data_IF_314714680133
#
_entry.id   IF_314714680133
#
_cell.length_a   1.000
_cell.length_b   1.000
_cell.length_c   1.000
_cell.angle_alpha   90.00
_cell.angle_beta   90.00
_cell.angle_gamma   90.00
#
_symmetry.space_group_name_H-M   'P 1'
#
loop_
_entity.id
_entity.type
_entity.pdbx_description
1 polymer ?
#
# COMPACT_ATOMS: atom_id res chain seq x y z
N UNK A 1 28.08 -14.92 -12.57
CA UNK A 1 27.94 -14.65 -11.24
C UNK A 1 27.01 -15.58 -10.14
N UNK A 2 27.99 -15.69 -9.17
CA UNK A 2 27.77 -16.43 -7.84
C UNK A 2 26.08 -16.92 -7.87
N UNK A 3 25.46 -17.83 -7.39
CA UNK A 3 24.26 -17.62 -7.25
C UNK A 3 23.55 -16.32 -6.44
N UNK A 4 24.04 -16.70 -4.77
CA UNK A 4 23.82 -15.49 -4.29
C UNK A 4 24.16 -14.30 -4.36
N UNK A 5 24.50 -13.95 -5.48
CA UNK A 5 24.67 -12.53 -5.91
C UNK A 5 23.27 -12.16 -6.80
N UNK A 6 22.86 -13.45 -7.59
CA UNK A 6 21.80 -13.26 -8.81
C UNK A 6 20.00 -12.58 -7.49
N UNK A 7 20.60 -13.48 -6.36
CA UNK A 7 19.38 -13.64 -5.74
C UNK A 7 19.00 -12.26 -4.98
N UNK A 8 20.19 -12.08 -4.56
CA UNK A 8 20.65 -10.60 -3.87
C UNK A 8 20.13 -9.09 -5.19
N UNK A 9 20.83 -9.82 -6.19
CA UNK A 9 20.10 -8.48 -7.24
C UNK A 9 18.76 -8.47 -7.78
N UNK A 10 17.83 -9.89 -7.51
CA UNK A 10 16.46 -10.09 -8.17
C UNK A 10 15.68 -9.64 -6.52
N UNK A 11 16.00 -10.06 -5.94
CA UNK A 11 15.04 -9.48 -4.22
C UNK A 11 15.56 -8.57 -4.13
N UNK A 12 16.83 -7.41 -4.28
CA UNK A 12 17.32 -6.74 -3.66
C UNK A 12 16.31 -5.29 -4.26
N UNK A 13 16.01 -5.45 -5.18
CA UNK A 13 15.24 -4.29 -6.38
C UNK A 13 14.26 -4.04 -5.41
N UNK A 14 12.91 -4.78 -5.43
CA UNK A 14 11.77 -5.16 -5.00
C UNK A 14 12.05 -3.91 -3.06
N UNK A 15 12.76 -4.45 -3.01
CA UNK A 15 13.19 -3.82 -1.35
C UNK A 15 13.41 -2.37 -0.91
N UNK A 16 14.86 -2.04 -2.11
CA UNK A 16 15.04 -1.07 -2.65
C UNK A 16 13.86 0.18 -3.01
N UNK A 17 13.30 -0.39 -3.94
CA UNK A 17 12.21 0.59 -4.61
C UNK A 17 11.38 0.69 -3.34
N UNK A 18 11.09 -0.27 -2.33
CA UNK A 18 10.19 -0.41 -1.21
C UNK A 18 10.42 0.89 -0.14
N UNK A 19 11.93 0.50 -0.14
CA UNK A 19 12.37 1.84 0.71
C UNK A 19 12.44 3.36 0.16
N UNK A 20 13.00 3.46 -0.91
CA UNK A 20 13.13 4.88 -1.38
C UNK A 20 11.83 5.31 -1.81
N UNK A 21 10.72 4.61 -1.62
CA UNK A 21 9.63 4.59 -2.15
C UNK A 21 8.69 5.62 -0.66
N UNK A 22 8.99 4.73 0.69
CA UNK A 22 8.87 5.77 1.97
C UNK A 22 9.28 6.54 2.24
N UNK A 23 10.58 6.77 1.55
CA UNK A 23 11.75 8.15 1.69
C UNK A 23 10.86 9.16 1.41
N UNK A 24 10.94 9.20 0.04
CA UNK A 24 10.16 10.10 -0.68
C UNK A 24 9.23 10.72 -0.86
N UNK A 25 8.10 9.93 -0.15
CA UNK A 25 7.05 10.74 0.31
C UNK A 25 7.08 11.72 1.45
N UNK A 26 7.73 11.77 2.39
CA UNK A 26 7.79 12.74 3.16
C UNK A 26 7.85 13.96 2.81
N UNK A 27 8.99 14.24 1.61
CA UNK A 27 9.42 15.21 1.56
C UNK A 27 8.80 15.89 -0.08
N UNK A 28 7.92 14.45 -0.86
CA UNK A 28 7.40 15.11 -1.63
C UNK A 28 6.07 15.74 -0.46
N UNK A 29 5.59 15.11 0.56
CA UNK A 29 4.24 15.57 0.74
C UNK A 29 4.61 17.19 1.68
N UNK A 30 5.61 17.59 2.39
CA UNK A 30 5.93 18.55 2.42
C UNK A 30 6.19 19.74 1.59
N UNK A 31 6.44 19.21 0.19
CA UNK A 31 6.43 20.25 -0.93
C UNK A 31 4.93 20.53 -1.19
N UNK A 32 4.08 19.46 -0.97
CA UNK A 32 2.79 19.82 -1.68
C UNK A 32 2.02 20.88 -0.64
N UNK A 33 1.97 20.25 0.98
CA UNK A 33 1.12 21.26 1.73
C UNK A 33 1.83 22.22 1.89
N UNK A 34 3.12 22.92 1.42
CA UNK A 34 3.84 24.31 1.52
C UNK A 34 3.02 24.91 0.11
N UNK A 35 2.52 24.57 -1.40
CA UNK A 35 2.03 24.55 -2.42
C UNK A 35 0.59 25.03 -2.49
N UNK A 36 -0.16 23.95 -1.96
CA UNK A 36 -1.83 23.88 -2.03
C UNK A 36 -2.70 24.56 -1.62
N UNK A 37 -1.95 25.28 -0.51
CA UNK A 37 -3.65 25.43 1.10
C UNK A 37 -4.71 24.26 1.13
N UNK A 38 -4.68 23.44 0.49
CA UNK A 38 -5.74 21.72 0.49
C UNK A 38 -5.57 21.80 1.71
N UNK A 39 -6.62 21.13 2.60
CA UNK A 39 -7.08 20.35 3.65
C UNK A 39 -6.21 18.92 3.68
N UNK A 40 -4.66 19.08 4.31
CA UNK A 40 -3.89 18.20 4.50
C UNK A 40 -4.32 16.15 4.13
N UNK A 41 -5.60 16.13 5.03
CA UNK A 41 -6.49 14.93 5.11
C UNK A 41 -6.85 14.51 2.88
N UNK A 42 -6.81 15.45 2.20
CA UNK A 42 -7.27 14.73 0.69
C UNK A 42 -6.66 14.90 0.27
N UNK A 43 -5.60 15.81 0.15
CA UNK A 43 -4.21 15.52 -0.25
C UNK A 43 -3.60 13.68 -0.30
N UNK A 44 -3.93 13.08 1.03
CA UNK A 44 -3.25 11.97 1.36
C UNK A 44 -4.22 10.69 0.70
N UNK A 45 -5.49 11.05 0.73
CA UNK A 45 -6.75 10.35 0.19
C UNK A 45 -6.14 9.89 -1.28
N UNK A 46 -6.60 11.15 -1.78
CA UNK A 46 -5.88 11.25 -3.58
C UNK A 46 -4.60 10.42 -3.61
N UNK A 47 -3.68 10.71 -3.29
CA UNK A 47 -2.05 9.89 -3.48
C UNK A 47 -2.40 8.84 -3.30
N UNK A 48 -3.20 8.36 -2.37
CA UNK A 48 -3.25 6.78 -2.00
C UNK A 48 -4.00 6.19 -3.28
N UNK A 49 -5.29 6.70 -3.40
CA UNK A 49 -6.04 6.29 -4.63
C UNK A 49 -5.13 6.10 -5.88
N UNK A 50 -4.36 6.94 -6.10
CA UNK A 50 -3.52 6.92 -7.23
C UNK A 50 -2.46 6.09 -7.50
N UNK A 51 -1.95 5.40 -5.93
CA UNK A 51 -0.93 4.62 -5.92
C UNK A 51 -1.22 3.78 -5.97
N UNK A 52 -3.02 2.78 -5.58
CA UNK A 52 -2.97 1.62 -6.15
C UNK A 52 -3.30 1.71 -7.22
N UNK A 53 -3.73 3.13 -8.06
CA UNK A 53 -4.33 2.73 -9.85
C UNK A 53 -2.99 2.20 -10.53
N UNK A 54 -1.98 3.09 -9.82
CA UNK A 54 -0.37 2.88 -10.30
C UNK A 54 0.15 1.76 -10.33
N UNK A 55 -0.08 0.76 -9.35
CA UNK A 55 -0.20 -0.87 -9.15
C UNK A 55 -0.84 -1.53 -9.82
N UNK A 56 -1.79 -1.53 -10.06
CA UNK A 56 -2.77 -2.03 -11.00
C UNK A 56 -1.92 -1.88 -12.34
N UNK A 57 -1.98 -0.91 -12.78
CA UNK A 57 -1.41 -0.47 -13.78
C UNK A 57 -0.06 -1.25 -14.23
N UNK A 58 0.92 -1.84 -13.45
CA UNK A 58 2.03 -2.02 -13.47
C UNK A 58 2.11 -3.11 -13.23
N UNK A 59 0.54 -4.00 -12.21
CA UNK A 59 0.73 -5.85 -12.59
C UNK A 59 0.23 -5.98 -14.09
N UNK A 60 -0.86 -5.22 -14.29
CA UNK A 60 -1.27 -5.69 -15.60
C UNK A 60 0.23 -5.46 -16.90
N UNK A 61 0.59 -4.78 -16.85
CA UNK A 61 1.56 -4.39 -17.72
C UNK A 61 2.82 -5.93 -17.59
N UNK A 62 3.14 -6.38 -16.23
CA UNK A 62 3.94 -7.44 -15.62
C UNK A 62 3.40 -8.69 -16.48
N UNK A 63 1.79 -8.91 -16.20
CA UNK A 63 0.97 -9.96 -16.77
C UNK A 63 1.22 -9.94 -18.44
N UNK A 64 1.60 -9.19 -19.37
CA UNK A 64 1.79 -8.89 -20.75
C UNK A 64 3.04 -9.45 -21.25
N UNK A 65 3.69 -8.72 -20.56
CA UNK A 65 5.39 -8.85 -20.94
C UNK A 65 6.04 -10.41 -20.52
N UNK A 66 6.13 -10.95 -22.03
CA UNK A 66 6.96 -12.26 -21.32
C UNK A 66 8.57 -12.18 -21.14
N UNK A 67 9.02 -10.77 -21.28
CA UNK A 67 10.68 -10.99 -20.85
C UNK A 67 10.67 -10.48 -18.93
N UNK A 68 12.00 -11.70 -18.86
CA UNK A 68 11.99 -11.74 -17.35
C UNK A 68 12.59 -10.68 -17.06
N UNK A 69 13.33 -9.73 -17.69
CA UNK A 69 13.66 -8.33 -16.90
C UNK A 69 13.12 -7.28 -16.80
N UNK A 70 11.88 -7.47 -17.88
CA UNK A 70 10.98 -6.50 -17.98
C UNK A 70 9.98 -6.53 -16.60
N UNK A 71 9.83 -8.09 -16.17
CA UNK A 71 8.88 -8.59 -15.75
C UNK A 71 8.88 -8.07 -14.45
N UNK A 72 10.36 -8.33 -13.96
CA UNK A 72 10.86 -7.90 -12.45
C UNK A 72 11.03 -6.52 -12.31
N UNK A 73 10.82 -5.69 -13.35
CA UNK A 73 11.21 -4.37 -13.27
C UNK A 73 9.58 -3.63 -12.75
N UNK A 74 8.69 -4.41 -13.36
CA UNK A 74 7.04 -3.52 -13.04
C UNK A 74 6.54 -3.86 -12.15
N UNK A 75 6.73 -5.50 -11.48
CA UNK A 75 6.76 -6.00 -10.31
C UNK A 75 7.30 -4.96 -9.38
N UNK A 76 8.78 -4.65 -9.60
CA UNK A 76 9.90 -4.08 -8.38
C UNK A 76 8.98 -2.34 -8.50
N UNK A 77 8.43 -1.55 -9.61
CA UNK A 77 7.95 -0.35 -9.53
C UNK A 77 6.41 -0.24 -9.06
N UNK A 78 5.61 -1.65 -8.99
CA UNK A 78 4.63 -1.72 -8.72
C UNK A 78 4.78 -1.68 -6.92
N UNK A 79 5.46 -2.56 -6.10
CA UNK A 79 6.13 -2.44 -5.19
C UNK A 79 6.31 -1.40 -4.25
N UNK A 80 7.20 -0.33 -4.98
CA UNK A 80 7.75 0.78 -4.63
C UNK A 80 6.67 2.03 -4.75
N UNK A 81 5.67 1.64 -5.13
CA UNK A 81 4.36 2.66 -5.49
C UNK A 81 2.96 2.31 -4.33
N UNK A 82 3.68 0.91 -3.64
CA UNK A 82 2.84 0.67 -2.31
C UNK A 82 3.19 1.24 -1.06
N UNK A 83 5.13 1.28 -1.35
CA UNK A 83 5.53 2.07 -0.21
C UNK A 83 5.12 3.47 0.07
N UNK A 84 4.52 4.06 -1.44
CA UNK A 84 3.51 5.22 -1.41
C UNK A 84 2.31 5.19 -0.51
N UNK A 85 1.85 4.26 -1.39
CA UNK A 85 0.28 4.29 -0.17
C UNK A 85 0.35 3.91 1.59
N UNK A 86 1.24 3.17 1.88
CA UNK A 86 1.82 2.57 2.67
C UNK A 86 1.59 4.00 4.07
N UNK A 87 2.63 4.80 3.81
CA UNK A 87 2.81 6.02 4.28
C UNK A 87 1.83 6.91 4.44
N UNK A 88 0.90 6.94 3.26
CA UNK A 88 0.00 7.66 3.65
C UNK A 88 -1.49 7.06 4.78
N UNK A 89 -1.05 5.66 4.62
CA UNK A 89 -2.27 4.79 5.73
C UNK A 89 -1.88 5.00 7.17
N UNK A 90 -0.59 4.36 7.70
CA UNK A 90 -0.08 5.29 8.64
C UNK A 90 -0.48 6.88 9.35
N UNK A 91 -0.46 7.82 8.28
CA UNK A 91 -0.99 8.88 9.18
C UNK A 91 -2.32 9.36 9.23
N UNK A 92 -3.54 8.72 8.44
CA UNK A 92 -4.22 8.70 8.08
C UNK A 92 -5.02 9.07 9.37
N UNK A 93 -4.69 7.53 10.21
CA UNK A 93 -5.05 6.90 11.27
C UNK A 93 -5.04 7.70 12.81
N UNK A 94 -3.63 8.49 12.42
CA UNK A 94 -3.45 9.46 13.66
C UNK A 94 -4.23 11.38 13.41
N UNK A 95 -4.37 11.30 12.22
CA UNK A 95 -5.47 12.40 11.60
C UNK A 95 -7.02 12.72 12.27
N UNK A 96 -7.06 10.81 11.66
CA UNK A 96 -8.69 10.65 11.82
C UNK A 96 -9.25 10.44 13.26
N UNK A 97 -8.48 9.99 14.24
CA UNK A 97 -8.54 9.86 15.57
C UNK A 97 -7.42 9.40 16.32
N UNK A 98 -6.47 10.76 16.61
CA UNK A 98 -5.07 10.34 17.37
C UNK A 98 -5.43 9.56 18.69
N UNK A 99 -6.51 9.50 19.71
CA UNK A 99 -6.50 8.99 21.12
C UNK A 99 -6.76 7.51 20.49
N UNK A 100 -7.49 6.93 19.49
CA UNK A 100 -7.89 5.72 19.01
C UNK A 100 -7.03 5.21 18.17
N UNK A 101 -5.87 5.68 17.76
CA UNK A 101 -5.27 5.34 16.35
C UNK A 101 -4.22 4.28 16.68
N UNK A 102 -3.95 3.91 17.82
CA UNK A 102 -3.21 2.44 18.43
C UNK A 102 -4.15 1.19 18.08
N UNK A 103 -5.81 1.42 18.74
CA UNK A 103 -6.64 0.31 18.03
C UNK A 103 -6.93 0.47 16.96
N UNK A 104 -7.79 1.63 16.39
CA UNK A 104 -7.53 1.06 14.73
C UNK A 104 -6.64 0.69 13.57
N UNK A 105 -5.14 0.70 14.29
CA UNK A 105 -4.04 0.37 13.83
C UNK A 105 -3.90 -0.71 13.88
N UNK A 106 -4.40 -1.60 15.06
CA UNK A 106 -4.24 -2.55 15.42
C UNK A 106 -4.93 -3.69 14.82
N UNK A 107 -6.82 -2.96 14.80
CA UNK A 107 -7.06 -3.97 14.33
C UNK A 107 -7.36 -3.76 12.28
N UNK A 108 -6.67 -2.87 11.74
CA UNK A 108 -6.82 -3.03 10.94
C UNK A 108 -5.37 -3.90 10.57
N UNK A 109 -4.40 -4.39 11.26
CA UNK A 109 -3.37 -4.99 10.88
C UNK A 109 -4.43 -6.42 11.05
N UNK A 110 -4.33 -6.92 12.28
CA UNK A 110 -5.37 -8.50 11.93
C UNK A 110 -6.28 -8.34 11.12
N UNK A 111 -7.05 -7.62 10.02
CA UNK A 111 -7.84 -7.73 8.88
C UNK A 111 -7.01 -7.82 8.05
N UNK A 112 -5.83 -7.01 8.23
CA UNK A 112 -4.44 -7.15 6.86
C UNK A 112 -3.76 -8.60 6.94
N UNK A 113 -4.00 -9.00 7.95
CA UNK A 113 -2.70 -10.24 8.01
C UNK A 113 -3.54 -11.17 7.71
N UNK A 114 -5.03 -11.50 7.85
CA UNK A 114 -5.79 -12.77 7.33
C UNK A 114 -5.43 -13.14 5.51
N UNK A 115 -5.89 -11.81 4.85
CA UNK A 115 -5.62 -12.32 3.47
C UNK A 115 -4.34 -12.65 3.03
N UNK A 116 -3.15 -12.22 3.68
CA UNK A 116 -1.84 -12.36 3.37
C UNK A 116 -2.03 -13.71 4.11
N UNK A 117 -1.80 -14.46 4.70
CA UNK A 117 -1.92 -15.97 5.09
C UNK A 117 -2.86 -16.89 4.34
N UNK A 118 -3.78 -16.48 3.60
CA UNK A 118 -4.85 -17.38 2.61
C UNK A 118 -4.23 -17.49 1.24
N UNK A 119 -3.63 -15.91 0.92
CA UNK A 119 -2.62 -15.61 -0.17
C UNK A 119 -1.81 -16.94 -1.03
N UNK A 120 -0.81 -16.97 -0.04
CA UNK A 120 0.14 -18.14 -0.44
C UNK A 120 -0.60 -19.70 -0.77
N UNK A 121 -1.72 -19.95 -0.01
CA UNK A 121 -2.39 -21.09 -0.45
C UNK A 121 -3.60 -21.29 -1.51
N UNK A 122 -3.86 -19.80 -2.01
CA UNK A 122 -4.18 -19.48 -3.47
C UNK A 122 -3.82 -19.80 -4.81
N UNK A 123 -2.54 -19.15 -4.34
CA UNK A 123 -1.27 -19.29 -5.43
C UNK A 123 -0.91 -20.52 -5.48
N UNK A 124 -0.68 -21.15 -4.75
CA UNK A 124 0.07 -22.53 -4.37
C UNK A 124 -1.52 -23.70 -4.89
N UNK A 125 -2.08 -23.44 -4.95
CA UNK A 125 -4.04 -24.22 -5.40
C UNK A 125 -3.74 -23.29 -7.47
N UNK A 126 -3.68 -22.32 -7.50
CA UNK A 126 -4.20 -21.68 -8.75
C UNK A 126 -2.51 -22.23 -9.85
N UNK A 127 -1.22 -22.06 -9.18
CA UNK A 127 -0.06 -22.36 -10.05
C UNK A 127 0.38 -23.67 -9.75
N UNK A 128 0.09 -24.33 -10.49
CA UNK A 128 0.74 -25.93 -10.04
C UNK A 128 1.65 -26.43 -11.48
N UNK A 129 1.83 -25.59 -13.02
CA UNK A 129 2.68 -26.19 -13.74
C UNK A 129 3.55 -25.06 -13.53
N UNK A 130 3.45 -23.92 -13.05
CA UNK A 130 4.41 -22.23 -13.31
C UNK A 130 4.22 -21.69 -14.53
N UNK A 131 3.02 -21.86 -15.56
CA UNK A 131 3.14 -21.32 -16.63
C UNK A 131 2.72 -20.20 -16.49
N UNK A 132 3.05 -19.21 -17.76
CA UNK A 132 2.53 -17.73 -17.94
C UNK A 132 1.32 -17.99 -17.92
N UNK A 133 0.18 -17.92 -18.40
CA UNK A 133 -1.29 -18.63 -17.69
C UNK A 133 -1.71 -18.39 -16.81
N UNK A 134 -0.98 -19.37 -16.04
CA UNK A 134 -1.64 -19.17 -14.22
C UNK A 134 -1.59 -18.26 -13.47
N UNK A 135 0.15 -17.51 -13.59
CA UNK A 135 0.40 -16.04 -13.05
C UNK A 135 -0.59 -15.24 -13.91
N UNK A 136 -1.06 -14.79 -15.12
CA UNK A 136 -1.86 -14.32 -15.29
C UNK A 136 -2.96 -14.31 -14.44
N UNK A 137 -4.03 -15.63 -14.44
CA UNK A 137 -4.85 -15.17 -13.03
C UNK A 137 -4.54 -14.77 -11.99
N UNK A 138 -3.28 -15.46 -11.26
CA UNK A 138 -2.81 -14.28 -9.95
C UNK A 138 -2.76 -12.82 -10.14
N UNK A 139 -2.04 -12.38 -11.39
CA UNK A 139 -1.70 -10.67 -11.90
C UNK A 139 -3.41 -10.02 -11.80
N UNK A 140 -4.83 -10.94 -12.59
CA UNK A 140 -5.42 -10.05 -12.69
C UNK A 140 -6.43 -10.72 -11.62
N UNK A 141 -6.77 -11.33 -10.73
CA UNK A 141 -7.29 -11.44 -9.55
C UNK A 141 -6.52 -10.20 -8.64
N UNK A 142 -4.88 -10.15 -8.74
CA UNK A 142 -4.96 -9.11 -7.51
C UNK A 142 -5.00 -7.65 -8.06
N UNK A 143 -5.20 -7.37 -9.60
CA UNK A 143 -5.64 -6.21 -10.36
C UNK A 143 -7.12 -5.59 -10.08
N UNK A 144 -8.18 -6.57 -9.86
CA UNK A 144 -9.42 -6.34 -9.46
C UNK A 144 -9.59 -6.21 -8.23
N UNK A 145 -9.06 -6.76 -7.12
CA UNK A 145 -8.39 -6.54 -5.70
C UNK A 145 -8.45 -4.95 -6.04
N UNK A 146 -7.29 -4.62 -6.30
CA UNK A 146 -6.50 -3.14 -6.13
C UNK A 146 -7.07 -1.97 -6.61
N UNK A 147 -8.29 -2.46 -7.60
CA UNK A 147 -9.49 -1.49 -8.37
C UNK A 147 -10.09 -1.28 -7.26
N UNK A 148 -11.06 -2.36 -7.08
CA UNK A 148 -11.70 -2.41 -6.15
C UNK A 148 -11.74 -1.70 -4.55
N UNK A 149 -10.56 -2.17 -4.28
CA UNK A 149 -10.12 -1.44 -2.69
C UNK A 149 -9.73 0.17 -3.24
N UNK A 150 -9.61 0.25 -4.44
CA UNK A 150 -9.12 2.29 -4.76
C UNK A 150 -10.63 2.91 -4.89
N UNK A 151 -11.92 2.01 -5.58
CA UNK A 151 -12.59 2.49 -5.52
C UNK A 151 -13.43 2.69 -4.56
N UNK A 152 -13.43 1.76 -3.66
CA UNK A 152 -14.29 2.00 -2.38
C UNK A 152 -13.28 2.94 -1.30
N UNK A 153 -12.33 2.80 -1.22
CA UNK A 153 -11.35 4.16 -0.56
C UNK A 153 -11.56 5.26 -0.77
N UNK A 154 -11.94 5.12 -2.46
CA UNK A 154 -12.24 7.03 -2.82
C UNK A 154 -13.44 7.64 -2.70
N UNK A 155 -14.12 6.69 -2.52
CA UNK A 155 -16.03 7.21 -2.44
C UNK A 155 -16.49 7.12 -0.90
N UNK A 156 -15.66 6.14 -0.26
CA UNK A 156 -15.74 6.65 1.40
C UNK A 156 -14.77 7.07 2.65
N UNK A 157 -13.67 7.11 1.68
CA UNK A 157 -12.64 7.61 2.94
C UNK A 157 -12.55 9.14 2.80
N UNK A 158 -13.05 9.38 4.33
CA UNK A 158 -12.74 10.51 5.05
C UNK A 158 -10.76 10.87 5.60
N UNK A 159 -10.96 12.47 5.72
CA UNK A 159 -9.41 12.31 6.46
C UNK A 159 -9.42 13.41 7.42
N UNK A 160 -10.74 13.87 7.46
CA UNK A 160 -11.35 15.05 8.68
C UNK A 160 -11.60 14.12 10.29
N UNK A 161 -10.87 14.97 10.80
CA UNK A 161 -11.47 14.51 12.01
C UNK A 161 -12.85 13.96 12.93
N UNK A 162 -13.46 12.95 13.36
CA UNK A 162 -14.29 12.25 13.24
C UNK A 162 -14.93 12.88 14.95
N UNK A 163 -16.29 13.12 14.55
CA UNK A 163 -16.91 14.35 15.52
C UNK A 163 -16.63 13.06 16.94
N UNK A 164 -16.75 11.80 16.83
CA UNK A 164 -16.85 10.96 18.06
C UNK A 164 -15.34 11.09 19.12
N UNK A 165 -14.44 11.44 17.71
CA UNK A 165 -12.93 11.59 18.65
C UNK A 165 -12.38 12.60 19.32
N UNK A 166 -13.81 13.88 19.23
CA UNK A 166 -13.66 14.91 19.69
C UNK A 166 -14.00 15.37 21.55
N UNK A 167 -14.38 14.10 22.18
CA UNK A 167 -15.36 14.52 23.10
C UNK A 167 -14.78 13.73 24.66
N UNK A 168 -13.70 13.22 24.29
CA UNK A 168 -12.80 12.92 25.98
C UNK A 168 -12.19 13.69 26.14
N UNK A 169 -12.31 14.37 27.22
CA UNK A 169 -11.39 15.11 28.06
C UNK A 169 -10.02 14.44 28.30
N UNK A 170 -8.76 15.09 28.26
CA UNK A 170 -7.37 14.77 28.84
C UNK A 170 -7.99 13.96 29.43
N UNK A 171 -6.94 12.39 30.07
CA UNK A 171 -6.98 11.64 31.35
C UNK A 171 -6.25 12.45 31.99
N UNK A 172 -6.53 13.12 33.13
CA UNK A 172 -5.98 14.03 34.00
C UNK A 172 -5.92 12.37 34.58
N UNK A 173 -4.58 11.98 35.09
CA UNK A 173 -4.73 11.17 35.76
C UNK A 173 -4.44 12.19 37.14
N UNK A 174 -5.15 11.90 37.79
CA UNK A 174 -5.33 11.87 39.50
C UNK A 174 -4.06 11.57 39.97
N UNK A 175 -3.32 12.02 40.13
CA UNK A 175 -2.38 11.61 41.29
C UNK A 175 -3.18 11.85 42.72
N UNK A 176 -3.96 10.83 43.05
CA UNK A 176 -4.55 10.67 44.37
C UNK A 176 -3.29 8.87 45.17
#
# INVERSE_FOLDING_TARGET
MPLSAIIGQILGWPFIFYFFGKFDVKNTLAFFVNKIYAKFSFIYLTFRSMGFIGQTLFLLLASLTSSPAFLVGFLSLSIGLGGICWAGFSVNHLDLAPQYAGHLMGLSNTLATLPGMICPLIVGFVVKSGIQAEWNIIFYSTAIVYSMGSFFFWKWASGDRQSWASDQSPFIGELH
#
